data_IF_920805927907
#
_entry.id   IF_920805927907
#
_cell.length_a   1.000
_cell.length_b   1.000
_cell.length_c   1.000
_cell.angle_alpha   90.00
_cell.angle_beta   90.00
_cell.angle_gamma   90.00
#
_symmetry.space_group_name_H-M   'P 1'
#
loop_
_entity.id
_entity.type
_entity.pdbx_description
1 polymer ?
#
# COMPACT_ATOMS: atom_id res chain seq x y z
N UNK A 1 -15.72 -29.90 -0.88
CA UNK A 1 -14.61 -29.80 -1.80
C UNK A 1 -15.10 -29.40 -3.32
N UNK A 2 -16.52 -29.61 -3.81
CA UNK A 2 -17.19 -29.35 -5.01
C UNK A 2 -17.08 -27.65 -5.04
N UNK A 3 -17.54 -27.13 -4.02
CA UNK A 3 -17.79 -25.59 -4.20
C UNK A 3 -16.25 -24.91 -3.72
N UNK A 4 -15.27 -26.01 -3.17
CA UNK A 4 -14.03 -25.44 -3.57
C UNK A 4 -13.25 -25.45 -4.55
N UNK A 5 -13.13 -26.57 -5.44
CA UNK A 5 -13.12 -26.76 -6.66
C UNK A 5 -13.57 -26.08 -8.02
N UNK A 6 -14.52 -25.19 -7.58
CA UNK A 6 -15.33 -23.94 -8.24
C UNK A 6 -14.91 -23.04 -8.18
N UNK A 7 -14.17 -22.67 -6.22
CA UNK A 7 -13.07 -21.67 -6.27
C UNK A 7 -12.03 -21.36 -6.81
N UNK A 8 -11.37 -22.85 -6.78
CA UNK A 8 -9.99 -23.16 -7.43
C UNK A 8 -10.02 -22.53 -8.88
N UNK A 9 -10.95 -22.81 -9.51
CA UNK A 9 -11.23 -22.47 -10.82
C UNK A 9 -11.81 -21.15 -11.61
N UNK A 10 -12.14 -20.45 -10.68
CA UNK A 10 -12.47 -19.26 -10.75
C UNK A 10 -11.47 -18.28 -10.06
N UNK A 11 -10.64 -18.73 -9.22
CA UNK A 11 -9.39 -17.72 -8.68
C UNK A 11 -8.41 -18.50 -8.74
N UNK A 12 -7.88 -18.91 -10.15
CA UNK A 12 -6.94 -19.97 -10.00
C UNK A 12 -5.09 -19.33 -9.95
N UNK A 13 -5.17 -18.06 -9.96
CA UNK A 13 -3.75 -17.02 -9.34
C UNK A 13 -4.12 -17.34 -7.63
N UNK A 14 -4.72 -17.81 -6.56
CA UNK A 14 -5.07 -17.62 -5.40
C UNK A 14 -5.00 -18.75 -5.23
N UNK A 15 -5.25 -19.94 -5.69
CA UNK A 15 -5.33 -21.38 -4.74
C UNK A 15 -4.45 -22.66 -6.39
N UNK A 16 -4.08 -23.25 -5.85
CA UNK A 16 -2.96 -24.26 -6.93
C UNK A 16 -4.10 -25.41 -6.99
N UNK A 17 -4.38 -25.49 -8.38
CA UNK A 17 -5.12 -27.06 -8.52
C UNK A 17 -5.06 -27.81 -8.00
N UNK A 18 -3.90 -28.79 -7.94
CA UNK A 18 -3.66 -29.81 -7.02
C UNK A 18 -4.14 -29.50 -5.32
N UNK A 19 -4.69 -28.14 -4.75
CA UNK A 19 -4.45 -27.78 -3.53
C UNK A 19 -5.89 -28.43 -2.94
N UNK A 20 -6.05 -28.93 -2.15
CA UNK A 20 -6.95 -29.91 -1.18
C UNK A 20 -7.13 -29.03 0.29
N UNK A 21 -8.59 -28.94 0.56
CA UNK A 21 -8.63 -28.48 2.45
C UNK A 21 -8.69 -29.41 2.99
N UNK A 22 -7.17 -28.82 4.31
CA UNK A 22 -6.75 -30.00 5.09
C UNK A 22 -7.36 -30.13 5.70
N UNK A 23 -8.54 -29.46 6.21
CA UNK A 23 -9.22 -29.56 7.16
C UNK A 23 -10.03 -30.90 7.68
N UNK A 24 -10.20 -31.85 8.88
CA UNK A 24 -11.31 -32.80 8.95
C UNK A 24 -12.71 -32.34 8.47
N UNK A 25 -13.14 -33.33 8.20
CA UNK A 25 -14.90 -32.88 8.40
C UNK A 25 -15.55 -32.21 9.06
N UNK A 26 -15.31 -32.56 10.73
CA UNK A 26 -15.78 -31.76 11.97
C UNK A 26 -15.29 -30.70 11.82
N UNK A 27 -13.69 -30.33 11.85
CA UNK A 27 -13.52 -28.46 12.02
C UNK A 27 -13.84 -27.88 10.79
N UNK A 28 -14.08 -28.81 9.49
CA UNK A 28 -14.50 -27.70 8.43
C UNK A 28 -16.12 -27.37 9.06
N UNK A 29 -16.56 -28.85 9.48
CA UNK A 29 -18.18 -27.95 9.66
C UNK A 29 -18.28 -27.04 10.73
N UNK A 30 -17.96 -26.38 12.02
CA UNK A 30 -17.46 -25.69 12.92
C UNK A 30 -16.72 -24.58 12.01
N UNK A 31 -15.91 -24.21 10.93
CA UNK A 31 -15.27 -23.38 10.49
C UNK A 31 -16.05 -22.60 9.75
N UNK A 32 -17.48 -23.31 8.69
CA UNK A 32 -18.52 -23.26 8.32
C UNK A 32 -19.82 -22.53 9.01
N UNK A 33 -19.92 -23.47 9.66
CA UNK A 33 -21.18 -22.53 10.79
C UNK A 33 -21.04 -21.35 11.19
N UNK A 34 -19.72 -21.67 12.03
CA UNK A 34 -19.08 -20.13 12.74
C UNK A 34 -18.94 -18.58 11.00
N UNK A 35 -18.69 -18.98 9.78
CA UNK A 35 -18.56 -17.97 9.17
C UNK A 35 -20.14 -18.09 8.29
N UNK A 36 -20.91 -18.58 7.91
CA UNK A 36 -21.81 -18.89 6.69
C UNK A 36 -22.85 -17.71 7.01
N UNK A 37 -22.80 -17.18 8.22
CA UNK A 37 -23.94 -15.82 8.37
C UNK A 37 -22.97 -14.55 8.92
N UNK A 38 -21.54 -14.77 8.13
CA UNK A 38 -20.71 -13.29 8.11
C UNK A 38 -20.25 -12.86 7.01
N UNK A 39 -20.66 -11.98 6.55
CA UNK A 39 -21.08 -11.39 5.22
C UNK A 39 -19.24 -10.64 5.05
N UNK A 40 -17.81 -11.41 4.25
CA UNK A 40 -17.03 -11.53 4.09
C UNK A 40 -16.70 -10.35 3.25
N UNK A 41 -17.09 -10.26 2.36
CA UNK A 41 -17.12 -9.62 0.78
C UNK A 41 -17.87 -8.27 1.16
N UNK A 42 -17.00 -7.23 0.41
CA UNK A 42 -17.02 -5.49 0.70
C UNK A 42 -17.68 -5.99 2.13
N UNK A 43 -17.22 -6.60 3.13
CA UNK A 43 -16.74 -5.96 4.28
C UNK A 43 -15.51 -4.52 4.63
N UNK A 44 -16.04 -4.19 5.71
CA UNK A 44 -15.23 -2.86 6.06
C UNK A 44 -13.71 -3.53 6.08
N UNK A 45 -12.50 -2.90 5.25
CA UNK A 45 -11.22 -3.09 5.31
C UNK A 45 -10.66 -3.25 6.44
N UNK A 46 -11.26 -2.35 7.52
CA UNK A 46 -10.74 -1.92 8.88
C UNK A 46 -10.65 -3.27 9.97
N UNK A 47 -11.81 -4.17 9.17
CA UNK A 47 -12.14 -5.41 10.03
C UNK A 47 -11.39 -6.55 9.52
N UNK A 48 -10.92 -6.75 7.84
CA UNK A 48 -10.58 -7.53 7.22
C UNK A 48 -8.85 -7.40 8.05
N UNK A 49 -8.76 -5.85 7.67
CA UNK A 49 -7.32 -5.76 7.96
C UNK A 49 -6.73 -6.13 9.78
N UNK A 50 -7.48 -6.32 10.27
CA UNK A 50 -7.54 -6.16 11.98
C UNK A 50 -7.15 -7.99 12.07
N UNK A 51 -7.94 -8.72 11.62
CA UNK A 51 -8.20 -10.24 11.48
C UNK A 51 -7.36 -10.70 10.91
N UNK A 52 -6.83 -9.77 9.74
CA UNK A 52 -5.34 -10.84 9.38
C UNK A 52 -4.21 -10.58 9.67
N UNK A 53 -4.32 -9.50 10.47
CA UNK A 53 -3.17 -8.87 10.91
C UNK A 53 -2.90 -9.87 12.62
N UNK A 54 -3.90 -10.02 13.04
CA UNK A 54 -3.92 -10.95 14.82
C UNK A 54 -3.84 -12.60 13.51
N UNK A 55 -4.03 -12.64 12.34
CA UNK A 55 -3.99 -14.70 12.12
C UNK A 55 -2.04 -14.42 11.48
N UNK A 56 -2.31 -13.80 11.04
CA UNK A 56 -0.49 -13.11 11.02
C UNK A 56 0.42 -13.33 11.61
N UNK A 57 0.26 -12.73 12.79
CA UNK A 57 0.67 -12.32 14.10
C UNK A 57 1.04 -14.12 14.44
N UNK A 58 -0.35 -14.61 15.19
CA UNK A 58 -0.29 -16.00 15.55
C UNK A 58 0.23 -16.73 14.49
N UNK A 59 0.83 -16.83 13.73
CA UNK A 59 1.44 -18.04 12.05
C UNK A 59 2.83 -17.40 12.20
N UNK A 60 3.30 -16.31 12.64
CA UNK A 60 4.56 -15.77 12.02
C UNK A 60 5.63 -15.35 13.66
N UNK A 61 5.05 -16.44 14.48
CA UNK A 61 5.96 -16.05 15.82
C UNK A 61 7.24 -17.01 15.42
N UNK A 62 7.92 -16.08 15.68
CA UNK A 62 9.26 -16.38 15.15
C UNK A 62 10.09 -15.91 14.15
N UNK A 63 9.38 -15.28 12.87
CA UNK A 63 10.02 -14.31 12.08
C UNK A 63 10.62 -12.94 12.44
N UNK A 64 11.79 -12.26 12.19
CA UNK A 64 11.77 -10.89 12.73
C UNK A 64 11.83 -10.31 11.53
N UNK A 65 10.75 -9.26 11.40
CA UNK A 65 10.63 -7.91 10.98
C UNK A 65 9.86 -8.11 9.63
N UNK A 66 8.26 -8.61 9.98
CA UNK A 66 7.28 -8.15 8.99
C UNK A 66 6.46 -7.75 10.06
N UNK A 67 6.05 -6.34 9.34
CA UNK A 67 5.24 -5.38 10.13
C UNK A 67 3.93 -5.04 9.05
N UNK A 68 3.23 -5.00 9.31
CA UNK A 68 1.94 -4.65 8.74
C UNK A 68 1.92 -3.04 9.32
N UNK A 69 1.38 -2.09 7.88
CA UNK A 69 1.60 -1.11 8.00
C UNK A 69 0.22 -0.45 8.38
N UNK A 70 -0.04 0.41 9.60
CA UNK A 70 -1.14 0.61 10.09
C UNK A 70 -2.02 1.63 8.84
N UNK A 71 -3.23 1.11 8.76
CA UNK A 71 -4.81 1.55 7.54
C UNK A 71 -3.95 3.52 7.78
N UNK A 72 -4.26 4.14 9.15
CA UNK A 72 -4.32 5.61 8.68
C UNK A 72 -2.49 5.83 8.29
N UNK A 73 -1.53 5.34 8.50
CA UNK A 73 -0.50 5.28 7.99
C UNK A 73 -0.17 5.20 6.51
N UNK A 74 -1.10 4.41 5.62
CA UNK A 74 -1.29 4.00 4.51
C UNK A 74 -2.25 4.38 3.67
N UNK A 75 -3.53 5.38 4.72
CA UNK A 75 -4.41 6.50 4.12
C UNK A 75 -3.59 7.72 3.95
N UNK A 76 -2.93 7.97 4.86
CA UNK A 76 -2.30 9.61 4.49
C UNK A 76 -1.15 9.30 3.54
N UNK A 77 -0.50 8.30 3.54
CA UNK A 77 0.51 8.19 2.44
C UNK A 77 -0.46 8.23 0.89
N UNK A 78 -1.18 7.33 0.82
CA UNK A 78 -2.32 7.49 -0.65
C UNK A 78 -2.64 8.54 -0.70
N UNK A 79 -3.58 9.73 0.24
CA UNK A 79 -3.80 10.68 0.65
C UNK A 79 -2.81 11.88 -0.20
N UNK A 80 -1.74 12.02 0.44
CA UNK A 80 -0.66 12.61 -0.03
C UNK A 80 -0.07 12.45 -1.53
N UNK A 81 0.14 11.26 -1.65
CA UNK A 81 0.44 10.95 -3.26
C UNK A 81 -0.50 11.43 -3.86
N UNK A 82 -1.73 11.26 -4.23
CA UNK A 82 -2.94 11.74 -4.88
C UNK A 82 -3.08 10.65 -6.19
N UNK A 83 -3.04 9.11 -6.07
CA UNK A 83 -2.99 8.15 -7.25
C UNK A 83 -4.46 8.27 -8.26
N UNK A 84 -3.91 8.53 -9.45
CA UNK A 84 -5.51 8.48 -10.82
C UNK A 84 -5.18 7.57 -11.51
N UNK A 85 -6.71 7.24 -11.87
CA UNK A 85 -7.00 6.05 -12.66
C UNK A 85 -6.43 5.58 -13.78
N UNK A 86 -5.91 6.72 -14.25
CA UNK A 86 -4.61 6.26 -15.77
C UNK A 86 -3.13 6.15 -15.06
N UNK A 87 -2.65 6.51 -14.05
CA UNK A 87 -1.60 5.41 -13.06
C UNK A 87 -1.27 4.16 -12.49
N UNK A 88 -0.08 3.78 -12.58
CA UNK A 88 0.05 2.72 -12.32
C UNK A 88 0.78 2.94 -11.00
N UNK A 89 0.65 1.87 -9.96
CA UNK A 89 1.35 1.81 -8.51
C UNK A 89 1.79 0.51 -8.79
N UNK A 90 2.76 0.04 -7.92
CA UNK A 90 3.58 -1.05 -7.20
C UNK A 90 3.28 -0.19 -5.57
N UNK A 91 3.57 -1.96 -4.84
CA UNK A 91 4.40 -2.11 -3.65
C UNK A 91 5.20 -2.98 -3.44
N UNK A 92 6.59 -2.76 -3.40
CA UNK A 92 7.65 -3.31 -3.77
C UNK A 92 7.94 -4.59 -2.38
N UNK A 93 6.91 -4.39 -1.05
CA UNK A 93 7.55 -5.38 0.02
C UNK A 93 6.30 -5.06 0.15
N UNK A 94 5.10 -5.77 -0.04
CA UNK A 94 4.05 -5.99 -0.20
C UNK A 94 3.10 -6.36 0.93
N UNK A 95 3.39 -7.10 1.58
CA UNK A 95 3.52 -7.85 2.76
C UNK A 95 1.49 -8.45 2.26
N UNK A 96 0.73 -7.62 3.25
CA UNK A 96 -0.63 -8.00 3.03
C UNK A 96 -1.43 -7.27 1.98
N UNK A 97 -0.55 -6.56 1.25
CA UNK A 97 -1.36 -5.87 0.08
C UNK A 97 -1.60 -4.77 0.97
N UNK A 98 -1.44 -3.97 1.69
CA UNK A 98 -2.03 -2.32 2.11
C UNK A 98 -1.92 -1.56 1.47
N UNK A 99 -1.39 -0.92 1.02
CA UNK A 99 -0.89 -0.32 0.09
C UNK A 99 -1.81 -0.04 -1.02
N UNK A 100 -1.32 -1.39 -1.73
CA UNK A 100 -2.26 -1.83 -3.00
C UNK A 100 -3.81 -1.45 -2.97
N UNK A 101 -4.66 -2.13 -2.30
CA UNK A 101 -5.99 -2.17 -1.59
C UNK A 101 -6.52 -0.85 -1.28
N UNK A 102 -5.84 -0.06 -0.13
CA UNK A 102 -6.27 1.48 0.02
C UNK A 102 -5.85 2.08 -1.57
N UNK A 103 -4.73 2.03 -1.66
CA UNK A 103 -4.80 2.66 -3.22
C UNK A 103 -5.92 2.92 -4.45
N UNK A 104 -6.95 1.20 -4.46
CA UNK A 104 -7.96 0.74 -5.02
C UNK A 104 -9.02 1.27 -4.65
N UNK A 105 -9.56 1.47 -3.31
CA UNK A 105 -10.32 2.46 -2.66
C UNK A 105 -10.10 3.42 -3.33
N UNK A 106 -9.39 4.22 -2.85
CA UNK A 106 -8.87 5.63 -3.32
C UNK A 106 -9.42 5.93 -4.46
N UNK A 107 -9.08 5.45 -5.17
CA UNK A 107 -9.43 5.30 -6.98
C UNK A 107 -10.17 5.37 -7.41
N UNK A 108 -11.00 3.87 -6.66
CA UNK A 108 -12.67 3.75 -6.87
C UNK A 108 -13.56 4.84 -6.56
N UNK A 109 -13.22 5.16 -5.75
CA UNK A 109 -13.97 6.61 -4.88
C UNK A 109 -13.96 7.64 -6.23
N UNK A 110 -13.44 7.88 -6.92
CA UNK A 110 -12.56 9.08 -7.46
C UNK A 110 -13.70 8.26 -8.55
N UNK A 111 -13.01 7.67 -9.50
CA UNK A 111 -14.30 6.59 -10.23
C UNK A 111 -15.53 6.43 -10.23
N UNK A 112 -16.01 6.25 -9.07
CA UNK A 112 -17.34 6.49 -8.49
C UNK A 112 -18.35 7.68 -8.58
N UNK A 113 -16.98 8.58 -7.99
CA UNK A 113 -17.67 10.01 -8.13
C UNK A 113 -17.96 10.55 -9.41
N UNK A 114 -16.95 10.50 -9.96
CA UNK A 114 -16.72 10.74 -12.17
C UNK A 114 -18.46 10.47 -12.85
N UNK A 115 -18.98 9.11 -12.67
CA UNK A 115 -19.97 8.42 -12.93
C UNK A 115 -21.53 8.83 -12.04
N UNK A 116 -20.98 10.06 -11.04
CA UNK A 116 -22.39 10.29 -10.41
C UNK A 116 -22.71 9.09 -9.30
N UNK A 117 -21.70 8.00 -8.93
CA UNK A 117 -22.66 7.13 -8.22
C UNK A 117 -22.10 7.17 -7.12
N UNK A 118 -22.77 7.48 -5.62
CA UNK A 118 -22.34 7.58 -4.00
C UNK A 118 -21.30 6.27 -4.17
N UNK A 119 -19.78 6.78 -3.26
CA UNK A 119 -18.88 5.77 -2.42
C UNK A 119 -19.63 4.65 -1.79
N UNK A 120 -20.30 4.94 -1.16
CA UNK A 120 -21.23 3.80 -0.46
C UNK A 120 -21.38 2.74 -1.19
N UNK A 121 -21.93 2.76 -2.68
CA UNK A 121 -22.06 1.44 -3.90
C UNK A 121 -20.67 0.56 -3.68
N UNK A 122 -19.25 0.99 -2.97
CA UNK A 122 -18.07 0.38 -3.36
C UNK A 122 -18.88 -1.06 -2.20
N UNK A 123 -19.03 -0.65 -1.30
CA UNK A 123 -19.89 -1.85 -0.33
C UNK A 123 -20.46 -2.80 -0.49
N UNK A 124 -21.40 -2.43 -1.34
CA UNK A 124 -22.97 -2.93 -1.36
C UNK A 124 -23.35 -3.84 -2.58
N UNK A 125 -22.56 -3.00 -4.06
CA UNK A 125 -22.66 -3.89 -5.06
C UNK A 125 -21.91 -5.40 -4.65
N UNK A 126 -22.24 -6.29 -5.30
CA UNK A 126 -21.83 -7.83 -5.53
C UNK A 126 -20.54 -7.45 -6.61
N UNK A 127 -20.33 -7.00 -7.93
CA UNK A 127 -19.22 -6.48 -8.02
C UNK A 127 -19.11 -5.07 -8.45
N UNK A 128 -17.72 -4.37 -8.91
CA UNK A 128 -17.32 -3.45 -8.96
C UNK A 128 -17.71 -3.72 -10.49
N UNK A 129 -17.84 -1.83 -11.15
CA UNK A 129 -18.21 -1.46 -11.99
C UNK A 129 -16.86 -1.81 -13.01
N UNK A 130 -16.89 -2.10 -14.65
CA UNK A 130 -15.39 -2.61 -15.06
C UNK A 130 -14.58 -1.37 -14.99
N UNK A 131 -14.44 -0.33 -14.77
CA UNK A 131 -13.70 0.42 -14.80
C UNK A 131 -12.44 0.17 -13.81
N UNK A 132 -13.50 0.02 -12.64
CA UNK A 132 -12.49 0.22 -11.42
C UNK A 132 -11.91 -2.19 -11.31
N UNK A 133 -12.69 -2.72 -11.93
CA UNK A 133 -11.61 -4.12 -12.32
C UNK A 133 -10.38 -3.94 -13.29
N UNK A 134 -10.97 -3.30 -14.12
CA UNK A 134 -9.77 -2.71 -15.28
C UNK A 134 -8.56 -1.81 -15.03
N UNK A 135 -9.15 -0.98 -13.44
CA UNK A 135 -7.84 -0.43 -13.30
C UNK A 135 -7.00 -1.24 -12.18
N UNK A 136 -7.51 -1.78 -11.49
CA UNK A 136 -6.90 -3.18 -10.95
C UNK A 136 -6.03 -4.08 -11.46
N UNK A 137 -6.76 -4.91 -12.63
CA UNK A 137 -5.81 -5.54 -13.40
C UNK A 137 -4.83 -5.22 -13.90
N UNK A 138 -4.91 -3.92 -14.55
CA UNK A 138 -3.56 -2.94 -15.11
C UNK A 138 -2.94 -2.15 -14.87
N UNK A 139 -3.31 -2.00 -13.40
CA UNK A 139 -2.64 -0.85 -12.65
C UNK A 139 -1.87 -0.99 -11.22
N UNK A 140 -2.22 -2.00 -10.71
CA UNK A 140 -2.05 -2.50 -9.60
C UNK A 140 -1.25 -3.74 -9.16
N UNK A 141 -0.12 -3.36 -8.45
CA UNK A 141 1.12 -4.45 -8.95
C UNK A 141 1.20 -4.36 -7.05
N UNK A 142 1.77 -5.57 -6.62
CA UNK A 142 2.53 -5.93 -5.51
C UNK A 142 3.84 -7.03 -5.70
N UNK A 143 4.70 -7.18 -4.67
CA UNK A 143 5.57 -7.48 -4.98
C UNK A 143 6.07 -8.43 -3.65
N UNK A 144 6.25 -9.69 -3.05
CA UNK A 144 7.02 -9.61 -1.82
C UNK A 144 7.77 -11.07 -1.92
N UNK A 145 8.83 -11.58 -1.08
CA UNK A 145 9.51 -12.24 -1.30
C UNK A 145 9.16 -13.54 -0.24
N UNK A 146 8.03 -13.25 0.18
CA UNK A 146 7.16 -14.41 1.08
C UNK A 146 6.12 -15.04 0.46
N UNK A 147 6.55 -16.07 0.27
CA UNK A 147 5.02 -17.27 -0.05
C UNK A 147 3.63 -16.68 0.79
N UNK A 148 3.96 -16.84 2.26
CA UNK A 148 2.81 -17.23 2.72
C UNK A 148 1.82 -15.57 2.65
N UNK A 149 2.85 -14.37 2.78
CA UNK A 149 2.44 -12.96 2.77
C UNK A 149 1.61 -12.66 1.13
N UNK A 150 2.60 -13.46 -0.14
CA UNK A 150 1.44 -13.34 -0.52
C UNK A 150 0.50 -13.82 -1.49
N UNK A 151 0.27 -15.43 -0.28
CA UNK A 151 -1.16 -16.16 -0.60
C UNK A 151 -2.16 -14.80 0.39
N UNK A 152 -1.75 -14.33 1.61
CA UNK A 152 -2.63 -13.57 2.44
C UNK A 152 -2.83 -12.47 1.67
N UNK A 153 -2.26 -12.00 1.20
CA UNK A 153 -2.38 -10.44 0.27
C UNK A 153 -3.36 -11.23 -0.79
N UNK A 154 -3.45 -11.97 -1.94
CA UNK A 154 -4.19 -12.49 -3.06
C UNK A 154 -5.84 -12.54 -2.52
N UNK A 155 -5.78 -13.01 -1.22
CA UNK A 155 -7.11 -13.64 0.05
C UNK A 155 -7.70 -12.11 0.00
N UNK A 156 -6.90 -11.51 0.83
CA UNK A 156 -7.45 -9.96 0.80
C UNK A 156 -7.89 -9.20 -0.03
N UNK A 157 -7.36 -9.26 -1.02
CA UNK A 157 -7.39 -8.58 -2.44
C UNK A 157 -9.26 -8.91 -2.78
N UNK A 158 -9.05 -10.43 -3.03
CA UNK A 158 -10.14 -11.26 -2.94
C UNK A 158 -11.45 -10.79 -2.45
N UNK A 159 -11.15 -10.68 -0.78
CA UNK A 159 -12.24 -10.13 0.23
C UNK A 159 -12.67 -8.81 -0.51
N UNK A 160 -11.79 -7.75 -0.24
CA UNK A 160 -11.78 -6.42 -0.43
C UNK A 160 -12.74 -6.18 -2.27
N UNK A 161 -13.06 -7.29 -2.61
CA UNK A 161 -13.65 -7.08 -4.47
C UNK A 161 -13.00 -6.82 -5.17
N UNK A 162 -11.61 -6.96 -4.86
CA UNK A 162 -10.72 -7.34 -5.81
C UNK A 162 -10.10 -8.46 -6.30
N UNK A 163 -10.62 -9.60 -7.01
CA UNK A 163 -10.01 -10.56 -7.18
C UNK A 163 -8.46 -10.40 -8.32
N UNK A 164 -8.06 -9.27 -8.98
CA UNK A 164 -7.44 -9.17 -9.98
C UNK A 164 -5.81 -8.62 -9.37
N UNK A 165 -5.62 -7.64 -8.34
CA UNK A 165 -4.57 -7.37 -8.30
C UNK A 165 -3.36 -8.34 -8.56
N UNK A 166 -2.09 -7.76 -9.12
CA UNK A 166 -0.86 -8.14 -9.50
C UNK A 166 0.31 -8.75 -8.65
N UNK A 167 -0.15 -9.33 -7.91
CA UNK A 167 0.65 -9.85 -6.29
C UNK A 167 1.98 -11.08 -6.90
N UNK A 168 3.24 -10.72 -6.96
CA UNK A 168 4.20 -11.54 -7.51
C UNK A 168 5.23 -11.83 -6.41
N UNK A 169 5.25 -13.22 -6.62
CA UNK A 169 6.32 -13.49 -5.37
C UNK A 169 7.57 -13.33 -6.14
N UNK A 170 8.51 -13.00 -5.58
CA UNK A 170 9.76 -12.31 -6.42
C UNK A 170 10.30 -11.50 -4.87
N UNK A 171 11.78 -11.65 -5.09
CA UNK A 171 12.65 -11.02 -4.20
C UNK A 171 12.72 -9.93 -4.78
N UNK A 172 12.40 -8.23 -4.36
CA UNK A 172 12.40 -7.17 -5.10
C UNK A 172 14.24 -6.48 -4.85
N UNK A 173 14.99 -6.82 -4.11
CA UNK A 173 16.20 -6.37 -4.11
C UNK A 173 17.41 -7.26 -5.17
N UNK A 174 16.64 -8.70 -5.44
CA UNK A 174 17.38 -9.62 -6.23
C UNK A 174 17.36 -9.84 -7.44
N UNK A 175 16.99 -8.08 -8.54
CA UNK A 175 16.09 -8.56 -9.25
C UNK A 175 17.17 -8.58 -11.05
N UNK A 176 18.17 -8.96 -10.80
CA UNK A 176 18.58 -9.36 -12.12
C UNK A 176 18.40 -10.64 -12.29
N UNK A 177 17.99 -11.73 -11.57
CA UNK A 177 17.50 -12.82 -11.95
C UNK A 177 16.48 -12.94 -12.44
N UNK A 178 15.41 -11.56 -12.57
CA UNK A 178 14.04 -11.27 -13.53
C UNK A 178 14.31 -11.39 -14.54
N UNK A 179 15.35 -11.21 -15.29
CA UNK A 179 15.32 -11.18 -16.53
C UNK A 179 16.41 -12.89 -17.64
N UNK A 180 17.06 -13.46 -16.12
CA UNK A 180 17.78 -14.71 -17.04
C UNK A 180 16.79 -15.47 -17.10
N UNK A 181 15.94 -15.90 -16.05
CA UNK A 181 14.91 -16.78 -15.95
C UNK A 181 13.99 -16.80 -17.07
N UNK A 182 14.05 -16.29 -18.03
CA UNK A 182 12.96 -16.39 -19.21
C UNK A 182 13.41 -17.84 -20.55
N UNK A 183 14.68 -18.34 -19.78
CA UNK A 183 14.45 -19.06 -20.78
C UNK A 183 13.91 -20.78 -20.53
N UNK A 184 13.58 -21.34 -20.85
CA UNK A 184 11.90 -22.54 -21.19
C UNK A 184 13.05 -23.88 -20.13
N UNK A 185 14.12 -23.91 -19.38
CA UNK A 185 14.35 -25.09 -18.71
C UNK A 185 13.46 -25.52 -17.47
N UNK A 186 12.83 -26.73 -17.82
CA UNK A 186 11.91 -27.31 -17.10
C UNK A 186 12.69 -27.76 -15.40
N UNK A 187 13.83 -28.06 -15.69
CA UNK A 187 14.62 -28.69 -14.57
C UNK A 187 15.11 -27.52 -13.08
N UNK A 188 14.47 -26.18 -13.67
CA UNK A 188 14.67 -25.30 -12.35
C UNK A 188 14.18 -25.22 -11.34
N UNK A 189 14.94 -25.37 -10.30
CA UNK A 189 13.65 -25.63 -9.21
C UNK A 189 13.85 -24.18 -8.17
N UNK A 190 13.58 -23.05 -9.07
CA UNK A 190 14.02 -22.07 -7.69
C UNK A 190 12.59 -21.51 -7.11
N UNK A 191 12.36 -20.99 -5.77
CA UNK A 191 11.46 -20.78 -5.23
C UNK A 191 10.42 -19.47 -5.68
N UNK A 192 11.05 -18.85 -7.05
CA UNK A 192 10.33 -17.73 -7.42
C UNK A 192 9.73 -18.38 -9.19
N UNK A 193 10.09 -19.47 -9.39
CA UNK A 193 9.47 -19.55 -10.74
C UNK A 193 8.28 -19.14 -11.15
N UNK A 194 6.98 -19.60 -10.29
CA UNK A 194 5.87 -18.80 -11.00
C UNK A 194 5.97 -17.61 -10.79
N UNK A 195 6.57 -16.71 -9.76
CA UNK A 195 6.57 -14.89 -10.08
C UNK A 195 7.53 -14.66 -11.51
N UNK A 196 8.51 -14.98 -11.77
CA UNK A 196 9.11 -15.21 -13.16
C UNK A 196 8.09 -15.41 -14.03
N UNK A 197 7.76 -16.26 -14.40
CA UNK A 197 6.65 -16.90 -15.24
C UNK A 197 5.53 -15.50 -15.53
N UNK A 198 4.68 -14.73 -14.43
CA UNK A 198 4.01 -13.73 -14.34
C UNK A 198 4.40 -13.18 -14.93
N UNK A 199 5.80 -12.56 -14.41
CA UNK A 199 6.38 -11.40 -14.82
C UNK A 199 6.94 -11.18 -16.06
N UNK A 200 7.07 -12.46 -16.79
CA UNK A 200 6.77 -12.76 -18.51
C UNK A 200 6.06 -12.44 -19.04
N UNK A 201 5.24 -13.03 -18.65
CA UNK A 201 3.76 -13.11 -19.26
C UNK A 201 3.05 -11.44 -18.87
N UNK A 202 3.43 -10.47 -18.17
CA UNK A 202 2.96 -9.69 -17.95
C UNK A 202 3.56 -8.25 -18.97
N UNK A 203 5.28 -8.58 -19.19
CA UNK A 203 6.25 -7.86 -19.81
C UNK A 203 5.76 -8.32 -21.65
N UNK A 204 5.51 -9.08 -22.02
CA UNK A 204 5.00 -9.65 -23.24
C UNK A 204 3.58 -9.07 -23.84
N UNK A 205 2.64 -9.23 -22.54
CA UNK A 205 1.37 -9.31 -23.28
C UNK A 205 1.10 -7.41 -23.51
N UNK A 206 1.56 -6.49 -22.60
CA UNK A 206 1.29 -4.98 -23.15
C UNK A 206 2.67 -4.34 -22.50
N UNK A 207 2.69 -3.37 -23.39
CA UNK A 207 4.35 -2.49 -23.85
C UNK A 207 4.11 -1.70 -23.18
N UNK A 208 3.21 -1.14 -22.13
CA UNK A 208 3.58 -0.70 -20.94
C UNK A 208 4.26 -1.06 -19.50
N UNK A 209 4.20 -2.28 -19.75
CA UNK A 209 4.36 -3.58 -18.59
C UNK A 209 6.23 -3.33 -18.87
N UNK A 210 6.56 -3.27 -20.14
CA UNK A 210 7.94 -3.82 -20.47
C UNK A 210 8.90 -3.64 -19.92
N UNK A 211 9.42 -2.52 -19.02
CA UNK A 211 10.28 -1.45 -18.75
C UNK A 211 9.93 -1.93 -17.18
N UNK A 212 8.53 -2.27 -16.58
CA UNK A 212 8.33 -2.75 -14.97
C UNK A 212 8.75 -1.43 -14.13
N UNK A 213 8.05 -0.10 -14.87
CA UNK A 213 8.09 0.81 -14.54
C UNK A 213 6.47 1.57 -14.17
N UNK A 214 6.69 2.33 -12.76
CA UNK A 214 5.42 2.70 -12.16
C UNK A 214 5.57 4.62 -11.77
N UNK A 215 4.00 5.16 -11.67
CA UNK A 215 3.73 6.18 -11.73
C UNK A 215 3.72 6.42 -10.23
N UNK A 216 3.52 5.69 -9.55
CA UNK A 216 2.92 5.94 -7.81
C UNK A 216 4.39 4.56 -7.09
N UNK A 217 4.95 4.71 -6.05
CA UNK A 217 5.10 3.40 -5.68
C UNK A 217 4.81 3.98 -3.91
N UNK A 218 4.66 2.65 -3.44
CA UNK A 218 4.81 3.12 -1.70
C UNK A 218 4.82 1.62 -1.19
N UNK A 219 5.86 1.61 -0.17
CA UNK A 219 6.30 0.58 0.51
C UNK A 219 6.49 0.81 1.82
N UNK A 220 6.67 -0.18 2.36
CA UNK A 220 6.99 -0.38 4.21
C UNK A 220 8.03 -1.29 3.78
N UNK A 221 9.22 -1.19 3.24
CA UNK A 221 10.30 -2.13 3.61
C UNK A 221 11.06 -2.88 4.71
N UNK A 222 11.82 -3.72 5.41
CA UNK A 222 11.53 -4.35 5.98
C UNK A 222 13.11 -3.49 6.56
N UNK A 223 12.92 -3.12 7.94
CA UNK A 223 14.03 -2.17 8.87
C UNK A 223 15.30 -3.15 9.13
N UNK A 224 15.22 -4.66 9.75
CA UNK A 224 16.05 -5.12 10.27
C UNK A 224 17.20 -5.97 8.62
N UNK A 225 18.13 -6.59 9.16
CA UNK A 225 18.63 -7.66 8.52
C UNK A 225 19.80 -6.73 7.15
N UNK A 226 21.35 -7.65 6.92
CA UNK A 226 21.89 -7.00 5.99
C UNK A 226 22.10 -7.50 4.50
N UNK A 227 22.16 -7.25 3.92
CA UNK A 227 22.39 -7.74 2.49
C UNK A 227 24.11 -7.99 2.15
N UNK A 228 24.73 -9.28 1.85
CA UNK A 228 26.40 -9.10 1.99
C UNK A 228 26.65 -10.08 0.76
N UNK A 229 25.46 -10.53 -0.04
CA UNK A 229 25.98 -11.11 -1.59
C UNK A 229 26.23 -10.25 -2.08
N UNK A 230 27.59 -10.15 -2.49
CA UNK A 230 28.36 -8.97 -3.43
C UNK A 230 27.97 -9.06 -4.74
N UNK A 231 27.28 -10.05 -5.13
CA UNK A 231 26.93 -9.74 -6.74
C UNK A 231 25.53 -9.06 -6.63
N UNK A 232 24.88 -8.92 -5.88
CA UNK A 232 23.48 -8.44 -5.50
C UNK A 232 24.23 -7.17 -5.08
N UNK A 233 24.73 -6.72 -4.18
CA UNK A 233 25.66 -5.37 -4.19
C UNK A 233 26.27 -4.83 -5.21
N UNK A 234 26.90 -5.45 -5.87
CA UNK A 234 27.26 -4.79 -7.12
C UNK A 234 26.59 -4.05 -8.18
N UNK A 235 25.54 -4.37 -8.58
CA UNK A 235 23.87 -4.22 -8.36
C UNK A 235 23.37 -2.47 -8.07
N UNK A 236 24.04 -2.21 -7.25
CA UNK A 236 23.70 -1.01 -6.60
C UNK A 236 24.80 -0.03 -6.28
N UNK A 237 24.27 1.55 -7.04
CA UNK A 237 25.45 2.63 -6.55
C UNK A 237 25.23 2.57 -4.62
N UNK A 238 24.10 2.59 -3.67
CA UNK A 238 24.49 2.53 -2.49
C UNK A 238 24.98 1.24 -1.57
N UNK A 239 24.69 0.24 -3.01
CA UNK A 239 26.06 -1.25 -2.00
C UNK A 239 27.16 -0.93 -2.63
N UNK A 240 27.81 -0.11 -3.08
CA UNK A 240 29.28 0.27 -3.29
C UNK A 240 29.75 1.18 -2.47
N UNK A 241 31.23 0.63 -2.64
CA UNK A 241 32.31 1.72 -2.02
C UNK A 241 32.45 3.29 -2.75
N UNK A 242 33.60 4.01 -2.68
CA UNK A 242 33.55 5.30 -3.55
C UNK A 242 34.78 4.85 -4.30
N UNK A 243 35.40 3.29 -4.35
CA UNK A 243 36.25 2.94 -4.58
C UNK A 243 35.40 1.57 -6.30
N UNK A 244 34.02 1.76 -6.14
CA UNK A 244 33.33 1.29 -7.23
C UNK A 244 33.43 -0.36 -6.80
N UNK A 245 33.98 -0.58 -5.15
CA UNK A 245 33.83 -2.28 -5.04
C UNK A 245 32.81 -2.68 -3.85
N UNK A 246 32.13 -3.72 -4.24
CA UNK A 246 31.00 -3.70 -3.10
C UNK A 246 31.26 -3.16 -1.78
N UNK A 247 30.22 -3.36 -0.90
CA UNK A 247 30.42 -3.22 0.29
C UNK A 247 30.42 -4.70 0.98
N UNK A 248 30.99 -4.73 2.13
CA UNK A 248 30.78 -6.53 2.86
C UNK A 248 29.53 -6.19 3.22
N UNK A 249 28.62 -5.74 3.49
CA UNK A 249 27.20 -5.72 3.89
C UNK A 249 26.67 -4.10 3.64
N UNK A 250 25.09 -4.34 3.29
CA UNK A 250 24.23 -2.60 3.39
C UNK A 250 22.84 -3.59 4.08
N UNK A 251 22.00 -2.55 4.58
CA UNK A 251 20.73 -2.92 5.28
C UNK A 251 19.94 -2.96 3.93
N UNK A 252 18.66 -3.93 4.09
CA UNK A 252 17.86 -3.64 3.11
C UNK A 252 17.21 -2.74 2.54
N UNK A 253 16.57 -1.73 4.23
CA UNK A 253 16.25 -0.45 3.36
C UNK A 253 16.50 0.37 2.93
N UNK A 254 17.95 0.42 3.16
CA UNK A 254 19.14 1.34 1.85
C UNK A 254 18.93 0.77 0.95
N UNK A 255 18.99 -0.56 0.39
CA UNK A 255 18.50 -1.19 -1.24
C UNK A 255 17.31 -0.56 -1.56
N UNK A 256 16.14 -0.81 -1.24
CA UNK A 256 15.03 -0.82 -1.44
C UNK A 256 14.60 0.72 -1.56
N UNK A 257 15.37 2.21 -1.06
CA UNK A 257 15.57 2.99 -1.60
C UNK A 257 15.64 3.42 -3.01
N UNK A 258 17.11 2.73 -3.55
CA UNK A 258 17.43 3.01 -4.75
C UNK A 258 16.87 2.02 -5.97
N UNK A 259 16.29 0.96 -5.26
CA UNK A 259 15.22 -0.44 -6.21
C UNK A 259 14.44 0.61 -6.15
N UNK A 260 13.35 1.22 -5.64
CA UNK A 260 12.59 1.85 -5.39
C UNK A 260 12.47 3.34 -6.62
N UNK A 261 13.44 3.99 -6.42
CA UNK A 261 13.81 4.71 -7.08
C UNK A 261 14.24 4.30 -8.77
N UNK A 262 14.90 2.88 -8.89
CA UNK A 262 14.40 2.60 -10.27
C UNK A 262 13.36 2.51 -10.91
N UNK A 263 12.37 1.54 -10.01
CA UNK A 263 10.99 1.18 -10.30
C UNK A 263 10.18 2.29 -10.74
N UNK A 264 10.46 3.87 -10.35
CA UNK A 264 9.70 5.18 -10.75
C UNK A 264 9.69 5.50 -12.06
N UNK A 265 8.73 5.81 -12.91
CA UNK A 265 9.05 6.41 -14.34
C UNK A 265 9.79 8.02 -13.75
N UNK A 266 10.19 8.38 -14.79
CA UNK A 266 10.24 10.12 -14.57
C UNK A 266 9.19 10.81 -14.39
N UNK A 267 9.44 11.51 -13.34
CA UNK A 267 7.78 12.59 -12.54
C UNK A 267 7.32 11.68 -11.55
N UNK A 268 7.50 10.47 -11.57
CA UNK A 268 6.71 9.25 -10.92
C UNK A 268 6.80 9.71 -9.44
N UNK A 269 5.99 9.42 -8.07
CA UNK A 269 6.14 9.48 -6.82
C UNK A 269 5.90 8.31 -5.91
N UNK A 270 7.16 8.70 -4.71
CA UNK A 270 6.87 7.29 -3.80
C UNK A 270 6.48 7.66 -2.42
N UNK A 271 5.61 7.08 -1.57
CA UNK A 271 6.42 7.23 0.07
C UNK A 271 6.97 5.65 0.22
N UNK A 272 7.68 6.11 1.02
CA UNK A 272 8.88 5.01 1.60
C UNK A 272 8.68 4.98 3.05
N UNK A 273 8.40 4.01 4.25
CA UNK A 273 8.55 4.29 5.31
C UNK A 273 9.94 3.64 5.92
N UNK A 274 10.80 4.54 6.25
CA UNK A 274 12.13 4.19 6.74
C UNK A 274 12.47 4.68 8.06
N UNK A 275 13.06 3.72 8.74
CA UNK A 275 13.95 4.18 10.21
C UNK A 275 14.36 5.10 10.04
N UNK A 276 13.72 6.07 11.25
CA UNK A 276 14.29 7.78 11.57
C UNK A 276 15.86 8.14 11.30
N UNK A 277 17.07 7.22 11.90
CA UNK A 277 17.96 6.69 11.65
C UNK A 277 18.36 7.16 10.39
N UNK A 278 17.95 7.30 9.36
CA UNK A 278 18.16 7.89 7.83
C UNK A 278 18.57 9.12 7.28
N UNK A 279 17.09 9.58 8.53
CA UNK A 279 17.31 11.42 8.64
C UNK A 279 18.36 11.96 9.48
N UNK A 280 18.82 11.15 10.22
CA UNK A 280 19.75 12.17 11.40
C UNK A 280 20.83 11.27 11.30
N UNK A 281 21.47 10.59 11.00
CA UNK A 281 22.88 9.78 11.57
C UNK A 281 23.77 10.81 10.21
N UNK A 282 25.39 11.28 10.63
CA UNK A 282 25.70 11.44 10.08
C UNK A 282 26.11 10.81 8.49
N UNK A 283 26.86 9.33 8.94
CA UNK A 283 27.10 8.11 8.29
C UNK A 283 25.88 8.04 7.20
N UNK A 284 24.55 8.16 7.39
CA UNK A 284 23.61 8.48 6.47
C UNK A 284 23.63 9.21 5.43
N UNK A 285 24.73 10.45 5.43
CA UNK A 285 24.46 11.34 4.65
C UNK A 285 24.62 11.14 3.03
N UNK A 286 25.66 10.05 2.77
CA UNK A 286 25.81 9.39 1.82
C UNK A 286 24.03 9.44 0.44
N UNK A 287 23.35 8.98 1.84
CA UNK A 287 21.84 7.89 1.20
C UNK A 287 21.26 8.98 0.56
N UNK A 288 21.12 10.49 1.82
CA UNK A 288 20.81 11.67 1.21
C UNK A 288 20.69 12.11 0.11
N UNK A 289 22.36 12.30 -0.22
CA UNK A 289 22.81 12.63 -1.37
C UNK A 289 22.40 12.11 -2.91
N UNK A 290 22.32 10.97 -2.59
CA UNK A 290 21.97 9.87 -3.64
C UNK A 290 20.07 10.47 -3.85
N UNK A 291 19.60 10.19 -3.19
CA UNK A 291 18.03 10.70 -2.85
C UNK A 291 17.92 12.29 -3.56
N UNK A 292 18.27 13.39 -3.10
CA UNK A 292 18.55 14.36 -3.82
C UNK A 292 18.73 14.28 -5.27
N UNK A 293 20.10 13.92 -5.20
CA UNK A 293 20.04 13.28 -7.23
C UNK A 293 19.24 13.27 -8.02
N UNK A 294 19.00 11.95 -7.49
CA UNK A 294 17.26 11.21 -8.39
C UNK A 294 16.24 11.56 -8.21
N UNK A 295 15.90 12.79 -7.21
CA UNK A 295 14.29 12.91 -7.20
C UNK A 295 14.44 14.05 -6.53
N UNK A 296 13.36 15.00 -6.03
CA UNK A 296 13.12 15.73 -5.29
C UNK A 296 12.08 15.63 -3.97
N UNK A 297 12.41 15.80 -2.90
CA UNK A 297 11.98 15.59 -1.23
C UNK A 297 10.91 16.30 -1.47
N UNK A 298 9.93 15.96 -1.44
CA UNK A 298 8.71 16.22 -1.07
C UNK A 298 7.86 16.89 0.07
N UNK A 299 8.44 15.57 1.27
CA UNK A 299 7.95 15.95 2.34
C UNK A 299 8.62 14.53 3.32
N UNK A 300 8.63 14.84 4.30
CA UNK A 300 9.31 13.99 6.27
C UNK A 300 8.72 14.19 6.47
N UNK A 301 7.73 12.94 7.06
CA UNK A 301 6.64 12.53 8.37
C UNK A 301 6.84 11.92 8.86
N UNK A 302 7.29 12.49 10.32
CA UNK A 302 8.00 11.53 11.45
C UNK A 302 6.58 11.17 12.15
N UNK A 303 6.77 9.46 12.13
CA UNK A 303 5.36 8.78 13.06
C UNK A 303 5.46 8.79 14.38
N UNK A 304 4.71 8.74 15.40
CA UNK A 304 4.95 8.60 16.60
C UNK A 304 5.07 7.34 17.27
N UNK A 305 5.87 7.14 18.03
CA UNK A 305 7.33 5.94 18.42
C UNK A 305 6.29 4.77 18.88
N UNK A 306 4.82 5.03 18.99
CA UNK A 306 4.28 3.73 19.11
C UNK A 306 3.44 2.98 17.77
N UNK A 307 3.52 4.00 16.41
CA UNK A 307 2.95 3.51 15.48
C UNK A 307 3.01 1.95 15.28
N UNK A 308 4.15 1.41 15.26
CA UNK A 308 4.27 -0.36 14.96
C UNK A 308 4.47 -1.25 15.92
N UNK A 309 3.80 -0.22 17.31
CA UNK A 309 4.20 -1.57 18.60
C UNK A 309 2.87 -2.82 18.60
N UNK A 310 2.98 -3.74 18.89
CA UNK A 310 3.91 -4.28 19.63
C UNK A 310 5.27 -4.79 19.14
N UNK A 311 4.97 -4.68 17.71
CA UNK A 311 6.17 -5.39 17.09
C UNK A 311 7.49 -4.63 16.97
N UNK A 312 7.48 -3.47 16.98
CA UNK A 312 9.07 -2.71 17.01
C UNK A 312 8.88 -1.52 17.78
N UNK A 313 9.66 -1.10 18.18
CA UNK A 313 9.85 -0.07 19.45
C UNK A 313 10.82 1.37 17.97
N UNK A 314 11.12 0.75 16.72
CA UNK A 314 12.02 1.61 16.40
C UNK A 314 10.93 2.87 15.85
N UNK A 315 11.66 4.03 16.07
CA UNK A 315 11.09 5.26 15.62
C UNK A 315 11.42 5.61 13.92
N UNK A 316 10.15 5.31 13.21
CA UNK A 316 9.98 5.57 11.72
C UNK A 316 9.47 6.95 11.51
N UNK A 317 9.40 6.93 10.17
CA UNK A 317 9.32 8.38 9.11
C UNK A 317 9.09 7.98 7.90
N UNK A 318 8.10 8.43 7.31
CA UNK A 318 7.53 8.70 5.87
C UNK A 318 8.52 9.75 5.21
N UNK A 319 8.84 8.99 4.07
CA UNK A 319 9.66 9.80 3.02
C UNK A 319 8.85 9.66 1.82
N UNK A 320 8.29 10.99 1.16
CA UNK A 320 7.75 11.42 0.37
C UNK A 320 8.63 11.74 -1.05
N UNK A 321 8.68 11.48 -2.32
CA UNK A 321 9.84 11.87 -3.39
C UNK A 321 9.23 12.14 -4.17
N UNK A 322 9.38 12.37 -5.73
CA UNK A 322 9.44 12.91 -6.76
C UNK A 322 10.22 12.90 -7.64
N UNK A 323 10.48 11.81 -8.57
CA UNK A 323 11.61 11.49 -9.45
C UNK A 323 11.71 12.78 -10.38
N UNK A 324 13.14 13.13 -10.63
CA UNK A 324 13.03 14.34 -11.56
C UNK A 324 12.99 13.84 -13.15
N UNK A 325 12.17 14.68 -13.92
CA UNK A 325 11.59 14.80 -14.63
C UNK A 325 12.05 16.44 -15.30
N UNK A 326 11.68 16.38 -16.79
CA UNK A 326 11.86 18.12 -16.80
C UNK A 326 10.57 18.64 -17.37
N UNK A 327 9.35 17.53 -17.25
CA UNK A 327 7.95 18.07 -17.43
C UNK A 327 7.14 18.04 -16.19
N UNK A 328 7.36 16.95 -15.28
CA UNK A 328 6.43 16.59 -14.39
C UNK A 328 7.39 17.32 -13.24
N UNK A 329 8.32 17.28 -13.05
CA UNK A 329 8.92 17.80 -12.00
C UNK A 329 10.59 18.11 -11.90
N UNK A 330 10.60 19.36 -12.96
CA UNK A 330 11.72 19.92 -12.82
C UNK A 330 13.32 19.96 -11.94
N UNK A 331 14.10 19.37 -12.73
CA UNK A 331 15.57 19.79 -11.68
C UNK A 331 15.81 21.46 -11.21
N UNK A 332 15.92 20.86 -9.87
CA UNK A 332 16.10 22.57 -9.71
C UNK A 332 17.09 22.32 -8.01
N UNK A 333 17.91 23.66 -7.87
CA UNK A 333 19.00 23.36 -6.51
C UNK A 333 17.83 23.81 -5.71
N UNK A 334 16.91 24.27 -5.60
CA UNK A 334 16.37 25.11 -3.97
C UNK A 334 15.11 25.33 -4.46
N UNK A 335 14.32 24.29 -3.18
CA UNK A 335 12.97 24.19 -3.11
C UNK A 335 12.59 23.58 -1.68
N UNK A 336 11.30 24.23 -1.18
CA UNK A 336 10.76 24.18 -0.22
C UNK A 336 10.63 22.23 0.49
N UNK A 337 10.44 21.93 1.24
CA UNK A 337 10.21 20.71 1.76
C UNK A 337 9.63 20.36 2.91
N UNK A 338 7.97 19.56 3.24
CA UNK A 338 7.10 19.81 4.13
C UNK A 338 7.75 19.14 5.04
N UNK A 339 7.56 19.48 6.54
CA UNK A 339 8.00 18.12 7.76
C UNK A 339 7.16 18.75 8.63
N UNK A 340 6.97 17.49 9.43
CA UNK A 340 5.47 17.09 10.06
C UNK A 340 5.93 16.03 11.03
N UNK A 341 5.64 15.87 12.34
CA UNK A 341 5.75 14.72 13.11
C UNK A 341 3.98 14.50 13.64
N UNK A 342 3.77 13.44 13.98
CA UNK A 342 2.98 12.64 14.52
C UNK A 342 2.97 13.14 15.80
N UNK A 343 1.93 13.39 16.15
CA UNK A 343 2.33 13.90 17.76
C UNK A 343 1.17 12.85 18.50
N UNK A 344 0.11 12.74 18.14
CA UNK A 344 -1.49 12.37 18.91
C UNK A 344 -1.04 10.42 18.80
N UNK A 345 -0.85 9.88 20.07
CA UNK A 345 -0.52 8.23 20.10
C UNK A 345 -1.61 7.73 19.38
N UNK A 346 -1.52 7.08 18.48
CA UNK A 346 -2.55 6.00 17.78
C UNK A 346 -2.51 4.40 18.50
N UNK A 347 -1.52 4.20 19.85
CA UNK A 347 -1.42 3.01 20.33
C UNK A 347 -0.98 3.36 21.57
N UNK A 348 -1.28 2.72 22.56
CA UNK A 348 -0.43 2.70 24.27
C UNK A 348 0.73 2.64 23.82
N UNK A 349 1.79 2.01 25.01
CA UNK A 349 2.88 1.48 25.30
C UNK A 349 3.12 -0.21 24.88
N UNK A 350 1.80 -0.69 24.75
CA UNK A 350 1.36 -2.22 24.85
C UNK A 350 1.45 -2.55 23.23
N UNK A 351 0.50 -1.26 22.43
CA UNK A 351 0.55 -2.09 21.36
C UNK A 351 -0.85 -1.92 20.67
N UNK A 352 -1.82 -1.03 21.93
CA UNK A 352 -3.47 -1.63 21.98
C UNK A 352 -3.71 -0.15 21.23
N UNK A 353 -4.25 -0.07 20.73
CA UNK A 353 -5.15 1.08 19.90
C UNK A 353 -5.73 1.94 20.70
N UNK A 354 -5.69 3.13 20.54
CA UNK A 354 -6.08 4.61 21.22
C UNK A 354 -7.38 4.99 20.43
N UNK A 355 -8.46 5.05 20.81
CA UNK A 355 -9.56 5.79 19.87
C UNK A 355 -10.35 6.95 20.75
N UNK A 356 -10.63 7.76 19.40
CA UNK A 356 -11.59 8.61 20.34
C UNK A 356 -12.65 8.22 20.52
N UNK A 357 -13.50 9.08 21.28
CA UNK A 357 -15.09 8.59 21.44
C UNK A 357 -16.48 8.76 20.46
N UNK A 358 -15.61 8.33 19.53
CA UNK A 358 -16.44 8.80 17.75
C UNK A 358 -16.42 7.46 17.04
N UNK A 359 -17.41 7.28 16.57
CA UNK A 359 -17.89 6.48 15.48
C UNK A 359 -17.80 7.13 14.13
N UNK A 360 -17.08 6.16 13.43
CA UNK A 360 -17.62 6.37 11.73
C UNK A 360 -18.95 6.47 11.32
N UNK A 361 -18.70 6.63 10.13
CA UNK A 361 -20.27 6.05 9.47
C UNK A 361 -20.22 4.38 9.52
N UNK A 362 -19.78 3.72 10.13
CA UNK A 362 -20.24 2.04 9.88
C UNK A 362 -20.18 1.58 11.61
N UNK A 363 -20.49 2.43 12.58
CA UNK A 363 -20.56 2.56 13.88
C UNK A 363 -19.30 1.66 14.49
N UNK A 364 -18.35 1.86 13.65
CA UNK A 364 -17.00 1.77 14.46
C UNK A 364 -15.95 2.75 14.89
N UNK A 365 -15.18 2.53 16.23
CA UNK A 365 -14.50 3.66 17.14
C UNK A 365 -13.55 4.10 15.93
N UNK A 366 -13.01 4.86 16.04
CA UNK A 366 -12.18 5.86 15.03
C UNK A 366 -10.53 5.76 15.90
N UNK A 367 -9.84 5.28 15.17
CA UNK A 367 -8.25 5.36 15.99
C UNK A 367 -7.86 6.44 16.34
N UNK A 368 -7.44 7.03 17.12
CA UNK A 368 -6.36 8.68 17.41
C UNK A 368 -5.54 8.55 16.34
N UNK A 369 -4.96 9.71 15.99
CA UNK A 369 -4.25 9.95 15.21
C UNK A 369 -4.12 11.15 14.84
N UNK A 370 -3.24 12.14 14.14
CA UNK A 370 -3.73 13.68 13.39
C UNK A 370 -2.83 13.56 11.96
N UNK A 371 -2.83 12.22 11.43
CA UNK A 371 -2.39 12.23 9.80
C UNK A 371 -2.87 12.56 9.32
N UNK A 372 -4.35 12.82 8.91
CA UNK A 372 -5.59 13.55 8.38
C UNK A 372 -6.33 13.00 9.59
N UNK A 373 -7.86 13.81 8.64
CA UNK A 373 -8.89 13.95 9.34
C UNK A 373 -9.61 12.71 8.96
N UNK A 374 -9.99 11.73 9.78
CA UNK A 374 -10.75 10.74 9.98
C UNK A 374 -12.67 10.77 9.29
N UNK A 375 -13.10 11.96 9.46
CA UNK A 375 -14.26 12.03 9.39
C UNK A 375 -14.56 12.62 8.21
N UNK A 376 -13.96 13.19 6.92
CA UNK A 376 -14.28 13.84 5.84
C UNK A 376 -13.98 12.36 4.91
N UNK A 377 -14.03 11.25 5.45
CA UNK A 377 -13.81 9.83 4.70
C UNK A 377 -15.32 9.74 4.09
N UNK A 378 -16.31 10.75 4.80
CA UNK A 378 -17.57 10.44 3.78
C UNK A 378 -17.70 11.20 2.79
N UNK A 379 -17.70 10.75 1.21
CA UNK A 379 -17.99 11.86 0.31
C UNK A 379 -19.18 12.92 0.70
N UNK A 380 -19.63 14.03 0.04
CA UNK A 380 -20.97 14.56 0.05
C UNK A 380 -21.41 13.81 -0.72
N UNK A 381 -23.13 13.66 0.14
CA UNK A 381 -24.32 12.62 -0.65
C UNK A 381 -24.45 13.30 -1.92
N UNK A 382 -24.24 12.71 -2.88
CA UNK A 382 -24.82 12.33 -4.35
C UNK A 382 -26.06 11.92 -4.46
N UNK A 383 -27.26 12.99 -5.10
CA UNK A 383 -28.50 12.70 -5.07
C UNK A 383 -28.48 11.71 -6.01
N UNK A 384 -29.49 10.32 -5.95
CA UNK A 384 -29.37 9.16 -6.42
C UNK A 384 -30.77 9.16 -7.58
N UNK A 385 -30.73 8.63 -8.80
CA UNK A 385 -31.52 8.55 -9.69
C UNK A 385 -32.84 8.49 -9.48
N UNK A 386 -33.15 7.47 -8.18
CA UNK A 386 -34.92 7.44 -7.88
C UNK A 386 -34.73 7.68 -6.68
N UNK A 387 -33.88 8.55 -5.89
CA UNK A 387 -34.07 8.96 -4.83
C UNK A 387 -35.37 10.68 -4.96
N UNK A 388 -36.05 10.78 -3.70
CA UNK A 388 -36.90 11.77 -3.49
C UNK A 388 -35.78 13.28 -3.16
N UNK A 389 -36.48 14.01 -3.87
CA UNK A 389 -35.78 15.49 -3.27
C UNK A 389 -36.19 15.59 -1.18
N UNK A 390 -36.57 15.07 -1.17
CA UNK A 390 -37.01 15.33 0.82
C UNK A 390 -35.51 14.11 1.18
N UNK A 391 -35.45 12.80 0.85
CA UNK A 391 -34.87 11.67 1.34
C UNK A 391 -33.21 12.84 1.02
N UNK A 392 -33.39 13.03 0.05
CA UNK A 392 -31.54 13.75 -1.13
C UNK A 392 -31.73 15.03 0.36
N UNK A 393 -32.16 16.03 0.29
CA UNK A 393 -32.08 17.28 1.61
C UNK A 393 -31.56 16.69 3.24
N UNK A 394 -32.69 15.18 3.09
CA UNK A 394 -32.43 14.96 4.55
C UNK A 394 -30.94 14.22 4.58
N UNK A 395 -30.60 13.54 3.70
CA UNK A 395 -29.04 13.09 3.91
C UNK A 395 -28.58 13.68 3.88
N UNK A 396 -28.49 15.33 3.29
CA UNK A 396 -26.97 16.22 2.86
C UNK A 396 -27.23 16.65 4.46
N UNK A 397 -28.55 17.21 5.39
CA UNK A 397 -28.27 17.41 6.58
C UNK A 397 -27.66 17.04 7.75
N UNK A 398 -28.46 15.58 7.64
CA UNK A 398 -27.43 14.49 8.17
C UNK A 398 -25.55 14.92 8.34
N UNK A 399 -25.66 14.30 6.84
CA UNK A 399 -24.15 14.87 6.78
C UNK A 399 -23.35 15.74 6.90
N UNK A 400 -24.36 17.15 6.75
CA UNK A 400 -23.58 18.64 7.07
C UNK A 400 -23.64 18.65 9.07
N UNK A 401 -24.54 17.76 9.57
CA UNK A 401 -25.03 17.94 10.93
C UNK A 401 -23.74 17.38 11.50
N UNK A 402 -23.36 16.44 11.11
CA UNK A 402 -21.96 15.27 11.13
C UNK A 402 -20.97 16.55 11.15
N UNK A 403 -20.65 16.77 10.07
CA UNK A 403 -19.14 17.56 9.36
C UNK A 403 -19.32 18.67 10.65
N UNK A 404 -20.47 19.03 11.00
CA UNK A 404 -20.28 20.58 12.08
C UNK A 404 -20.06 20.01 13.72
N UNK A 405 -20.64 18.88 13.85
CA UNK A 405 -20.51 18.01 15.36
C UNK A 405 -19.14 17.75 15.88
N UNK A 406 -18.10 17.56 14.45
CA UNK A 406 -16.96 17.06 14.40
C UNK A 406 -16.05 18.02 14.18
N UNK A 407 -16.17 19.56 13.60
CA UNK A 407 -15.96 20.58 13.27
C UNK A 407 -14.66 21.07 14.65
N UNK A 408 -14.76 21.05 16.01
CA UNK A 408 -13.78 20.71 16.96
C UNK A 408 -13.24 20.30 17.02
N UNK A 409 -12.89 18.98 16.24
CA UNK A 409 -12.05 17.99 16.48
C UNK A 409 -11.10 18.11 14.91
N UNK A 410 -11.60 19.11 14.42
CA UNK A 410 -11.06 19.06 12.88
C UNK A 410 -10.01 20.37 13.29
N UNK A 411 -8.66 19.62 13.91
CA UNK A 411 -7.05 20.35 13.97
C UNK A 411 -6.84 19.76 11.97
N UNK A 412 -6.71 20.81 11.23
CA UNK A 412 -6.12 20.39 10.12
C UNK A 412 -4.70 19.08 10.43
N UNK A 413 -5.33 17.81 9.08
CA UNK A 413 -4.36 16.77 9.85
C UNK A 413 -2.98 17.20 8.84
N UNK A 414 -2.33 16.33 8.98
CA UNK A 414 -0.78 16.26 8.34
C UNK A 414 -0.98 15.97 6.59
N UNK A 415 -1.74 15.18 6.75
CA UNK A 415 -1.89 14.98 4.75
C UNK A 415 -2.93 16.14 4.76
N UNK A 416 -3.67 17.14 5.16
CA UNK A 416 -4.47 17.90 4.49
C UNK A 416 -3.07 19.34 4.57
N UNK A 417 -2.83 19.71 5.31
CA UNK A 417 -1.65 20.77 5.70
C UNK A 417 -0.99 20.43 4.11
N UNK A 418 -0.12 19.17 3.96
CA UNK A 418 0.06 19.00 2.98
C UNK A 418 -0.05 19.01 2.10
N UNK A 419 -1.16 18.43 1.52
CA UNK A 419 -2.24 19.14 0.00
C UNK A 419 -2.27 20.60 0.14
N UNK A 420 -2.76 21.33 0.83
CA UNK A 420 -1.89 23.00 0.97
C UNK A 420 -0.83 23.11 0.35
N UNK A 421 0.26 22.99 0.95
CA UNK A 421 1.48 23.07 0.56
C UNK A 421 1.76 22.39 -1.01
N UNK A 422 1.55 21.60 -1.40
CA UNK A 422 1.41 20.72 -2.44
C UNK A 422 1.43 21.74 -3.80
N UNK A 423 -0.23 22.10 -3.59
CA UNK A 423 -1.23 23.11 -4.75
C UNK A 423 -0.12 24.57 -4.14
N UNK A 424 0.57 24.63 -3.27
CA UNK A 424 1.16 26.34 -3.21
C UNK A 424 2.26 26.37 -3.78
N UNK A 425 2.94 24.90 -4.14
CA UNK A 425 4.65 24.30 -4.75
C UNK A 425 3.98 24.30 -6.33
N UNK A 426 2.89 23.50 -6.26
CA UNK A 426 2.54 23.74 -7.76
C UNK A 426 3.02 22.30 -8.50
N UNK A 427 3.12 21.26 -7.42
CA UNK A 427 3.45 19.91 -7.57
C UNK A 427 2.47 19.31 -8.17
N UNK A 428 2.91 18.73 -9.71
CA UNK A 428 2.04 18.56 -11.01
C UNK A 428 1.03 17.42 -10.77
N UNK A 429 0.99 16.39 -9.33
CA UNK A 429 -0.10 15.79 -9.67
C UNK A 429 -1.12 16.33 -7.69
N UNK A 430 -0.88 17.94 -8.31
CA UNK A 430 -1.92 18.29 -7.37
C UNK A 430 -2.37 19.62 -7.98
N UNK A 431 -2.29 19.57 -9.44
CA UNK A 431 -2.66 20.19 -10.37
C UNK A 431 -3.70 20.39 -10.76
N UNK A 432 -4.77 21.49 -11.09
CA UNK A 432 -6.29 20.62 -11.45
C UNK A 432 -6.22 21.02 -12.75
#
# INVERSE_FOLDING_TARGET
EKLFDKAKKKWEDVFNNDEKIKLSPSHLSVCVSSLQNVKLFNSNLEVIDDAFEYLVNKSSKGEKGQYFTPRYVIDMCVKMLNPKKDESMIDTASGSCGFPIHTCFYVWRSIYKERGIEASHLFTAQEKISECQDYVKEKVFGIDFDEKSVRVSKMLNLIAGDGHTNVLYLNSIDFDRWDEWVKDDEDWQDVYFEGFKRLKNLRVTKNQNRDFKFDVLMANPPFAGDIKESRILARYELGKKENGKPQSKVGRDILFIERNLDMLKPGGRMAIVLPQERFNNSSDKYIREFIAQKARILAVVGLHGNVFKPHTGTKTSVLFLQKWDDKLCPKCEDYNIFFATMNEPSKDNSGEKIYYPLLDSHDHLVVKHDLFHPHLEGDEPIKQKDESQEEFDKRIQEYRLNVEKYKDLQKDGIAEAFIEFAKAENLSFWKE
#
